data_IF_253939933875
#
_entry.id   IF_253939933875
#
_cell.length_a   1.000
_cell.length_b   1.000
_cell.length_c   1.000
_cell.angle_alpha   90.00
_cell.angle_beta   90.00
_cell.angle_gamma   90.00
#
_symmetry.space_group_name_H-M   'P 1'
#
loop_
_entity.id
_entity.type
_entity.pdbx_description
1 polymer ?
#
# COMPACT_ATOMS: atom_id res chain seq x y z
N UNK A 1 -29.75 -3.49 -17.91
CA UNK A 1 -29.09 -3.43 -18.49
C UNK A 1 -27.52 -2.37 -18.33
N UNK A 2 -26.62 -3.03 -18.33
CA UNK A 2 -25.17 -2.43 -17.51
C UNK A 2 -25.36 -1.19 -18.38
N UNK A 3 -25.25 -0.40 -17.20
CA UNK A 3 -24.96 1.35 -17.12
C UNK A 3 -24.26 1.92 -17.83
N UNK A 4 -24.25 2.70 -18.62
CA UNK A 4 -22.79 2.30 -20.08
C UNK A 4 -21.86 3.61 -18.76
N UNK A 5 -20.77 3.16 -19.18
CA UNK A 5 -19.48 3.57 -18.25
C UNK A 5 -19.16 5.24 -19.22
N UNK A 6 -19.22 6.33 -18.28
CA UNK A 6 -18.62 7.84 -19.50
C UNK A 6 -17.38 7.27 -19.80
N UNK A 7 -17.01 7.73 -21.09
CA UNK A 7 -15.91 7.07 -21.91
C UNK A 7 -14.81 8.42 -22.14
N UNK A 8 -15.54 9.61 -21.59
CA UNK A 8 -15.19 10.82 -21.82
C UNK A 8 -14.21 11.26 -20.10
N UNK A 9 -14.88 10.77 -19.19
CA UNK A 9 -14.31 10.48 -17.53
C UNK A 9 -13.07 11.18 -17.70
N UNK A 10 -12.11 11.94 -17.27
CA UNK A 10 -10.84 12.02 -16.52
C UNK A 10 -10.71 12.24 -15.54
N UNK A 11 -9.59 11.76 -14.91
CA UNK A 11 -9.19 11.72 -13.34
C UNK A 11 -8.78 13.21 -13.79
N UNK A 12 -8.97 14.38 -12.71
CA UNK A 12 -8.21 15.59 -12.41
C UNK A 12 -6.91 15.79 -12.00
N UNK A 13 -6.25 16.29 -12.69
CA UNK A 13 -4.96 16.57 -11.61
C UNK A 13 -5.13 16.62 -10.30
N UNK A 14 -5.85 17.49 -9.32
CA UNK A 14 -6.06 17.55 -8.23
C UNK A 14 -6.45 16.45 -7.36
N UNK A 15 -6.84 15.63 -8.21
CA UNK A 15 -7.40 13.97 -7.67
C UNK A 15 -6.12 12.71 -7.50
N UNK A 16 -5.15 13.28 -8.61
CA UNK A 16 -4.47 12.24 -9.17
C UNK A 16 -3.40 11.88 -7.94
N UNK A 17 -3.16 13.53 -7.75
CA UNK A 17 -1.67 13.14 -6.41
C UNK A 17 -2.17 12.15 -5.18
N UNK A 18 -3.22 12.38 -4.93
CA UNK A 18 -4.26 12.04 -3.77
C UNK A 18 -4.54 10.55 -3.96
N UNK A 19 -5.24 10.16 -5.45
CA UNK A 19 -5.27 8.94 -5.91
C UNK A 19 -4.31 8.13 -5.74
N UNK A 20 -3.03 8.52 -6.47
CA UNK A 20 -1.34 7.62 -6.91
C UNK A 20 -0.57 8.04 -5.17
N UNK A 21 -1.27 8.54 -4.14
CA UNK A 21 -0.85 8.46 -2.81
C UNK A 21 -1.25 7.10 -1.84
N UNK A 22 -2.74 6.91 -2.33
CA UNK A 22 -3.76 6.23 -1.65
C UNK A 22 -3.44 4.69 -2.50
N UNK A 23 -3.41 4.62 -3.68
CA UNK A 23 -3.04 3.32 -4.61
C UNK A 23 -1.69 2.94 -3.96
N UNK A 24 -0.84 3.57 -3.47
CA UNK A 24 1.01 3.67 -3.19
C UNK A 24 0.78 2.71 -2.29
N UNK A 25 -0.42 2.79 -1.19
CA UNK A 25 -0.14 2.19 0.21
C UNK A 25 -0.66 1.21 0.43
N UNK A 26 -2.28 0.70 -0.59
CA UNK A 26 -2.79 0.22 -0.60
C UNK A 26 -1.73 -1.62 -1.43
N UNK A 27 -1.38 -1.09 -2.47
CA UNK A 27 -0.56 -1.80 -3.09
C UNK A 27 0.71 -2.66 -2.12
N UNK A 28 1.51 -1.81 -1.33
CA UNK A 28 2.20 -2.06 -0.42
C UNK A 28 1.89 -3.23 0.61
N UNK A 29 0.51 -2.72 1.09
CA UNK A 29 -0.43 -3.77 2.04
C UNK A 29 -1.14 -4.74 1.36
N UNK A 30 -1.54 -4.38 -0.03
CA UNK A 30 -1.40 -5.93 -0.57
C UNK A 30 -0.63 -6.84 -0.63
N UNK A 31 0.75 -6.25 -1.13
CA UNK A 31 2.06 -7.53 -1.63
C UNK A 31 2.88 -7.95 0.02
N UNK A 32 2.60 -7.67 1.04
CA UNK A 32 2.89 -8.19 2.33
C UNK A 32 1.61 -9.14 2.68
N UNK A 33 0.15 -8.85 2.68
CA UNK A 33 -0.84 -9.63 2.64
C UNK A 33 -0.39 -10.56 1.73
N UNK A 34 -0.55 -10.43 0.38
CA UNK A 34 0.23 -12.16 -0.41
C UNK A 34 1.50 -12.68 0.02
N UNK A 35 2.41 -12.12 0.32
CA UNK A 35 3.67 -12.84 1.26
C UNK A 35 3.50 -13.36 2.61
N UNK A 36 2.56 -13.05 3.25
CA UNK A 36 2.27 -13.38 4.67
C UNK A 36 1.50 -15.00 4.19
N UNK A 37 -0.26 -14.20 3.51
CA UNK A 37 -1.23 -15.59 3.61
C UNK A 37 -0.71 -16.60 2.25
N UNK A 38 0.63 -16.37 1.08
CA UNK A 38 0.77 -17.52 0.42
C UNK A 38 1.74 -18.23 1.27
N UNK A 39 2.49 -18.03 2.52
CA UNK A 39 3.42 -18.56 2.87
C UNK A 39 4.32 -18.33 2.74
N UNK A 40 5.47 -17.28 1.21
CA UNK A 40 6.14 -17.34 0.69
C UNK A 40 7.29 -17.15 1.42
N UNK A 41 7.12 -16.04 2.27
CA UNK A 41 7.51 -15.35 3.80
C UNK A 41 7.86 -16.21 4.85
N UNK A 42 8.09 -16.46 5.89
CA UNK A 42 8.29 -16.38 7.42
C UNK A 42 7.56 -15.72 7.56
N UNK A 43 5.94 -15.54 9.26
CA UNK A 43 6.11 -14.27 9.30
C UNK A 43 6.89 -13.44 10.18
N UNK A 44 7.82 -13.76 11.10
CA UNK A 44 8.77 -12.66 11.80
C UNK A 44 9.58 -12.17 10.62
N UNK A 45 10.35 -13.48 9.84
CA UNK A 45 11.20 -12.24 8.80
C UNK A 45 10.54 -11.56 7.79
N UNK A 46 9.30 -11.81 7.63
CA UNK A 46 8.41 -10.84 7.33
C UNK A 46 8.10 -9.53 7.88
N UNK A 47 7.55 -9.88 8.84
CA UNK A 47 7.86 -8.45 9.68
C UNK A 47 9.09 -8.10 9.72
N UNK A 48 10.17 -8.34 10.00
CA UNK A 48 11.52 -7.72 10.38
C UNK A 48 11.52 -6.93 9.01
N UNK A 49 11.42 -7.92 7.69
CA UNK A 49 11.67 -6.93 6.11
C UNK A 49 10.80 -5.64 6.25
N UNK A 50 9.78 -5.84 6.76
CA UNK A 50 8.64 -5.10 6.57
C UNK A 50 9.58 -3.67 7.81
N UNK A 51 9.74 -4.32 8.78
CA UNK A 51 10.36 -3.24 9.79
C UNK A 51 11.41 -2.42 9.10
N UNK A 52 12.26 -2.90 8.65
CA UNK A 52 13.41 -1.86 7.80
C UNK A 52 13.10 -1.02 6.52
N UNK A 53 11.92 -1.00 5.98
CA UNK A 53 11.00 -0.24 5.55
C UNK A 53 10.64 1.28 6.05
N UNK A 54 10.60 1.20 7.52
CA UNK A 54 10.10 2.22 8.18
C UNK A 54 11.46 3.10 8.58
N UNK A 55 12.69 2.46 8.47
CA UNK A 55 14.07 2.79 8.67
C UNK A 55 14.11 4.02 7.60
N UNK A 56 13.94 2.79 5.99
CA UNK A 56 13.84 4.10 4.82
C UNK A 56 12.68 4.91 4.51
N UNK A 57 12.27 5.01 5.07
CA UNK A 57 10.70 6.05 5.33
C UNK A 57 10.92 7.28 6.02
N UNK A 58 12.47 7.81 6.07
CA UNK A 58 12.27 8.70 7.06
C UNK A 58 11.70 10.07 6.38
N UNK A 59 11.71 10.55 5.47
CA UNK A 59 10.95 11.27 5.11
C UNK A 59 9.67 12.06 4.25
N UNK A 60 9.02 10.39 4.86
CA UNK A 60 7.45 10.78 4.53
C UNK A 60 6.78 9.99 5.75
N UNK A 61 6.24 11.07 6.51
CA UNK A 61 5.80 10.50 7.82
C UNK A 61 4.44 9.65 7.75
N UNK A 62 3.45 9.90 6.86
CA UNK A 62 2.14 9.12 6.45
C UNK A 62 2.40 8.09 5.78
N UNK A 63 3.46 7.80 4.90
CA UNK A 63 4.59 5.92 4.16
C UNK A 63 4.73 5.16 5.91
N UNK A 64 5.58 6.11 6.59
CA UNK A 64 5.87 5.44 7.76
C UNK A 64 4.91 5.05 8.95
N UNK A 65 3.87 5.80 9.02
CA UNK A 65 2.78 5.37 9.63
C UNK A 65 2.13 3.82 8.78
N UNK A 66 1.95 4.40 7.57
CA UNK A 66 1.51 2.99 6.96
C UNK A 66 1.79 1.58 7.14
N UNK A 67 3.42 2.09 6.68
CA UNK A 67 4.09 1.06 7.17
C UNK A 67 3.88 -0.06 9.05
N UNK A 68 3.67 1.34 9.50
CA UNK A 68 4.14 0.64 11.13
C UNK A 68 2.26 -0.34 10.99
N UNK A 69 1.32 0.61 10.39
CA UNK A 69 0.08 -0.40 10.30
C UNK A 69 0.15 -1.58 9.66
N UNK A 70 0.78 -1.79 8.66
CA UNK A 70 0.88 -3.33 8.37
C UNK A 70 1.58 -4.05 9.16
N UNK A 71 3.37 -3.57 9.67
CA UNK A 71 3.16 -4.40 10.55
C UNK A 71 2.48 -5.07 11.71
N UNK A 72 1.55 -4.12 12.40
CA UNK A 72 0.53 -4.27 13.27
C UNK A 72 -0.46 -4.99 13.00
N UNK A 73 -1.01 -5.59 11.69
CA UNK A 73 -1.72 -6.63 11.01
C UNK A 73 -0.83 -8.34 10.74
N UNK A 74 -0.01 -7.95 10.46
CA UNK A 74 0.96 -9.11 10.77
C UNK A 74 1.28 -9.47 12.07
#
# INVERSE_FOLDING_TARGET
MAKAAKTDAKITPERLEEALVVRDRLIIELLVQVLDEKLVIERPVLRERVGNLVDLSNYDAELKETIHAVINKL
#
